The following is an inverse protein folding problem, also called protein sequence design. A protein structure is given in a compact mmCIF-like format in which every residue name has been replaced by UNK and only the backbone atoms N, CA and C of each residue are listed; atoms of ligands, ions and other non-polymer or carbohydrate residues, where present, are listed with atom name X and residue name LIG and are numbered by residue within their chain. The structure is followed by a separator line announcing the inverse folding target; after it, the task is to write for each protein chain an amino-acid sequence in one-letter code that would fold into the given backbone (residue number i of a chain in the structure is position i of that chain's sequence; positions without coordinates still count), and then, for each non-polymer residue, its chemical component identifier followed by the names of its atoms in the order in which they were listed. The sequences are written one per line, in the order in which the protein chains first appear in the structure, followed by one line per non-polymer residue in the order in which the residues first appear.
data_IF_633264480011
#
_entry.id   IF_633264480011
#
_cell.length_a   1.000
_cell.length_b   1.000
_cell.length_c   1.000
_cell.angle_alpha   90.00
_cell.angle_beta   90.00
_cell.angle_gamma   90.00
#
_symmetry.space_group_name_H-M   'P 1'
#
loop_
_entity.id
_entity.type
_entity.pdbx_description
1 polymer ?
#
# COMPACT_ATOMS: atom_id res chain seq x y z
N UNK A 1 -17.00 -12.37 19.67
CA UNK A 1 -15.97 -12.64 19.28
C UNK A 1 -15.96 -11.27 17.86
N UNK A 2 -14.83 -9.95 18.47
CA UNK A 2 -14.71 -9.16 16.72
C UNK A 2 -13.34 -9.01 17.41
N UNK A 3 -12.64 -9.53 17.01
CA UNK A 3 -11.06 -9.38 16.24
C UNK A 3 -11.01 -8.41 15.12
N UNK A 4 -11.17 -6.91 15.69
CA UNK A 4 -10.59 -5.81 14.40
C UNK A 4 -9.93 -5.76 14.59
N UNK A 5 -8.79 -6.20 13.84
CA UNK A 5 -7.69 -6.61 13.32
C UNK A 5 -7.20 -5.20 13.47
N UNK A 6 -6.01 -4.70 13.79
CA UNK A 6 -5.37 -3.28 13.56
C UNK A 6 -4.45 -4.04 12.49
N UNK A 7 -4.83 -3.16 11.17
CA UNK A 7 -4.22 -3.40 9.78
C UNK A 7 -3.14 -2.49 10.09
N UNK A 8 -2.00 -3.00 10.06
CA UNK A 8 -1.10 -1.61 10.34
C UNK A 8 -0.63 -0.82 8.81
N UNK A 9 -0.48 0.38 8.79
CA UNK A 9 -0.14 1.41 8.32
C UNK A 9 0.12 0.88 6.76
N UNK A 10 0.83 -0.44 6.80
CA UNK A 10 1.39 -0.73 5.37
C UNK A 10 0.66 -1.36 4.39
N UNK A 11 -0.22 -1.08 4.14
CA UNK A 11 -1.34 -1.48 2.85
C UNK A 11 -1.97 -0.56 2.54
N UNK A 12 -1.88 0.93 2.08
CA UNK A 12 -2.19 1.83 1.60
C UNK A 12 -1.61 1.89 0.40
N UNK A 13 -1.59 0.96 -0.24
CA UNK A 13 -1.62 0.81 -1.43
C UNK A 13 -2.80 -0.19 -2.73
N UNK A 14 -3.80 -0.20 -2.14
CA UNK A 14 -4.63 -1.17 -2.42
C UNK A 14 -6.22 -1.18 -2.34
N UNK A 15 -6.41 0.13 -2.84
CA UNK A 15 -7.44 1.12 -2.88
C UNK A 15 -7.88 2.18 -3.98
N UNK A 16 -7.62 1.46 -4.91
CA UNK A 16 -8.06 2.56 -6.17
C UNK A 16 -8.27 1.48 -7.08
N UNK A 17 -9.20 0.29 -6.97
CA UNK A 17 -9.53 -0.47 -7.87
C UNK A 17 -11.49 0.04 -7.33
N UNK A 18 -11.73 0.34 -8.73
CA UNK A 18 -13.03 0.55 -9.36
C UNK A 18 -13.19 2.51 -9.12
N UNK A 19 -12.76 2.87 -10.45
CA UNK A 19 -13.36 3.98 -10.68
C UNK A 19 -12.76 3.81 -12.51
N UNK A 20 -13.30 2.66 -13.33
CA UNK A 20 -13.24 2.28 -14.25
C UNK A 20 -14.39 2.62 -14.94
N UNK A 21 -14.22 3.94 -15.74
CA UNK A 21 -15.05 4.17 -17.02
C UNK A 21 -16.29 4.74 -17.04
N UNK A 22 -17.49 3.89 -16.33
CA UNK A 22 -18.46 3.35 -16.69
C UNK A 22 -19.80 3.50 -16.02
N UNK A 23 -19.64 4.93 -14.75
CA UNK A 23 -20.71 5.29 -14.20
C UNK A 23 -20.76 6.83 -14.44
N UNK A 24 -20.70 7.02 -15.93
CA UNK A 24 -21.42 8.50 -16.34
C UNK A 24 -22.81 8.69 -16.17
N UNK A 25 -23.76 8.22 -15.99
CA UNK A 25 -24.92 8.32 -16.50
C UNK A 25 -25.56 8.14 -15.49
N UNK A 26 -24.95 7.82 -13.68
CA UNK A 26 -25.79 7.90 -12.81
C UNK A 26 -25.37 8.59 -11.39
N UNK A 27 -24.73 10.17 -11.81
CA UNK A 27 -24.73 10.80 -11.14
C UNK A 27 -26.02 11.44 -10.01
N UNK A 28 -26.38 10.63 -9.13
CA UNK A 28 -27.33 10.94 -8.04
C UNK A 28 -26.62 11.92 -7.90
N UNK A 29 -27.55 13.14 -7.37
CA UNK A 29 -27.38 14.25 -7.07
C UNK A 29 -26.29 14.60 -5.82
N UNK A 30 -25.01 14.26 -5.39
CA UNK A 30 -24.26 14.26 -4.81
C UNK A 30 -24.66 16.38 -4.29
N UNK A 31 -24.82 15.57 -2.34
CA UNK A 31 -25.02 17.16 -2.11
C UNK A 31 -23.90 18.26 -1.95
N UNK A 32 -24.02 19.45 -1.89
CA UNK A 32 -23.20 20.29 -2.06
C UNK A 32 -22.21 19.72 -0.37
N UNK A 33 -22.86 19.91 0.43
CA UNK A 33 -21.95 19.01 1.55
C UNK A 33 -21.10 17.71 1.37
N UNK A 34 -21.78 16.79 0.59
CA UNK A 34 -20.92 15.57 0.29
C UNK A 34 -19.78 15.79 -0.54
N UNK A 35 -19.78 16.70 -1.86
CA UNK A 35 -18.71 17.32 -2.50
C UNK A 35 -17.76 18.38 -1.87
N UNK A 36 -18.09 18.47 -0.48
CA UNK A 36 -17.45 19.70 0.14
C UNK A 36 -16.74 18.74 1.25
N UNK A 37 -16.90 17.27 1.53
CA UNK A 37 -16.29 16.35 2.40
C UNK A 37 -15.12 15.76 1.47
N UNK A 38 -15.49 15.32 0.32
CA UNK A 38 -14.88 14.46 -0.25
C UNK A 38 -13.87 15.53 -0.50
N UNK A 39 -13.88 16.71 -1.58
CA UNK A 39 -12.43 17.25 -1.39
C UNK A 39 -11.79 17.55 -0.23
N UNK A 40 -12.16 18.20 0.69
CA UNK A 40 -11.50 18.52 2.05
C UNK A 40 -11.17 16.96 2.63
N UNK A 41 -11.66 15.83 2.23
CA UNK A 41 -10.57 14.11 2.78
C UNK A 41 -9.10 14.12 1.18
N UNK A 42 -9.66 14.27 0.01
CA UNK A 42 -8.32 14.64 -1.17
C UNK A 42 -7.19 15.67 -0.64
N UNK A 43 -7.74 16.44 -0.19
CA UNK A 43 -6.47 17.85 -0.26
C UNK A 43 -6.07 16.98 1.07
N UNK A 44 -6.36 16.74 2.41
CA UNK A 44 -5.84 15.94 3.58
C UNK A 44 -5.07 15.14 2.92
N UNK A 45 -5.45 14.04 2.42
CA UNK A 45 -4.76 12.88 1.96
C UNK A 45 -3.69 13.48 1.26
N UNK A 46 -3.87 14.43 -0.17
CA UNK A 46 -2.27 14.92 -0.53
C UNK A 46 -1.34 15.26 0.39
N UNK A 47 -1.53 16.25 1.38
CA UNK A 47 -0.80 16.56 2.49
C UNK A 47 -0.34 15.56 3.14
N UNK A 48 -0.71 14.68 3.33
CA UNK A 48 -0.23 13.72 4.39
C UNK A 48 0.39 12.78 3.58
N UNK A 49 0.34 11.86 2.32
CA UNK A 49 0.75 11.58 1.30
C UNK A 49 2.22 11.86 1.14
N UNK A 50 2.47 13.37 1.11
CA UNK A 50 3.27 14.46 1.39
C UNK A 50 4.49 14.22 2.50
N UNK A 51 3.76 14.22 3.30
CA UNK A 51 4.83 14.16 4.70
C UNK A 51 5.41 12.34 4.69
N UNK A 52 4.00 11.90 4.70
CA UNK A 52 4.79 10.29 4.14
C UNK A 52 6.00 9.89 3.60
N UNK A 53 5.74 10.29 2.20
CA UNK A 53 6.67 10.08 1.14
C UNK A 53 8.29 10.58 1.76
N UNK A 54 8.18 12.05 2.32
CA UNK A 54 9.54 12.50 2.71
C UNK A 54 9.98 11.66 4.20
N UNK A 55 8.64 11.62 4.85
CA UNK A 55 9.30 10.31 6.33
C UNK A 55 10.11 9.45 5.51
N UNK A 56 9.51 8.51 4.83
CA UNK A 56 10.10 7.16 3.94
C UNK A 56 11.39 7.51 3.28
N UNK A 57 11.46 8.92 3.03
CA UNK A 57 13.41 9.18 2.47
C UNK A 57 14.50 9.03 3.60
N UNK A 58 13.65 8.94 4.91
CA UNK A 58 14.64 8.80 5.72
C UNK A 58 15.89 8.28 6.06
N UNK A 59 16.79 7.80 5.16
CA UNK A 59 18.10 6.65 5.26
C UNK A 59 18.25 5.82 6.03
N UNK A 60 17.50 5.93 7.68
CA UNK A 60 17.57 4.94 8.55
C UNK A 60 16.38 3.80 8.35
N UNK A 61 15.00 4.72 8.32
CA UNK A 61 13.94 3.86 7.98
C UNK A 61 13.81 2.75 6.01
N UNK A 62 14.55 3.35 5.38
CA UNK A 62 15.15 3.11 4.00
C UNK A 62 15.79 1.56 4.36
N UNK A 63 16.95 1.53 5.07
CA UNK A 63 17.97 0.72 5.24
C UNK A 63 17.07 -0.41 6.61
N UNK A 64 16.07 -0.20 7.42
CA UNK A 64 15.01 -0.68 8.14
C UNK A 64 14.10 -1.55 7.30
N UNK A 65 13.85 -0.90 6.59
CA UNK A 65 12.55 -1.28 5.30
C UNK A 65 13.25 -2.15 4.91
N UNK A 66 14.57 -2.27 4.03
CA UNK A 66 15.20 -3.31 3.49
C UNK A 66 15.57 -4.19 4.02
N UNK A 67 15.95 -4.00 5.27
CA UNK A 67 16.24 -5.29 6.44
C UNK A 67 15.19 -5.78 6.41
N UNK A 68 14.15 -5.93 6.75
CA UNK A 68 12.38 -5.90 6.77
C UNK A 68 12.38 -6.93 5.80
N UNK A 69 12.28 -6.29 5.04
CA UNK A 69 12.26 -7.10 3.30
C UNK A 69 12.83 -8.45 2.99
N UNK A 70 14.11 -8.12 3.72
CA UNK A 70 15.33 -9.03 3.16
C UNK A 70 15.48 -10.40 4.20
N UNK A 71 14.81 -10.21 5.48
CA UNK A 71 14.42 -10.86 6.46
C UNK A 71 13.13 -11.79 6.17
N UNK A 72 11.94 -11.10 5.56
CA UNK A 72 10.78 -11.77 5.18
C UNK A 72 10.90 -13.00 4.16
N UNK A 73 11.85 -12.20 3.18
CA UNK A 73 12.16 -13.08 2.08
C UNK A 73 12.91 -14.38 2.62
N UNK A 74 13.67 -14.35 3.05
CA UNK A 74 14.66 -15.47 3.87
C UNK A 74 13.78 -16.45 4.33
N UNK A 75 12.90 -15.56 5.32
CA UNK A 75 11.67 -16.88 6.03
C UNK A 75 10.76 -17.04 4.90
N UNK A 76 9.83 -16.25 3.88
CA UNK A 76 9.20 -16.92 3.12
C UNK A 76 10.11 -18.35 2.16
N UNK A 77 11.35 -18.27 1.91
CA UNK A 77 12.00 -19.34 0.81
C UNK A 77 12.29 -20.52 2.10
N UNK A 78 13.06 -20.45 3.18
CA UNK A 78 12.89 -21.14 4.31
C UNK A 78 11.76 -22.27 4.30
N UNK A 79 10.32 -21.70 4.40
CA UNK A 79 9.33 -22.43 4.64
C UNK A 79 8.59 -23.03 3.23
N UNK A 80 8.98 -22.17 2.17
CA UNK A 80 8.66 -23.16 0.47
C UNK A 80 9.47 -22.26 -0.17
N UNK A 81 10.44 -23.27 -0.59
CA UNK A 81 11.99 -23.20 -1.25
C UNK A 81 11.70 -23.09 -2.77
N UNK A 82 10.22 -23.33 -3.62
CA UNK A 82 9.69 -22.54 -4.28
C UNK A 82 9.18 -21.28 -4.48
N UNK A 83 9.17 -20.59 -3.75
CA UNK A 83 9.28 -18.96 -3.82
C UNK A 83 10.52 -18.57 -3.96
N UNK A 84 11.52 -19.25 -4.06
CA UNK A 84 12.97 -18.03 -4.81
C UNK A 84 12.84 -18.63 -6.34
N UNK A 85 12.32 -19.88 -6.82
CA UNK A 85 11.73 -19.60 -8.37
C UNK A 85 10.88 -18.58 -8.58
N UNK A 86 9.73 -18.30 -8.12
CA UNK A 86 8.47 -17.41 -8.32
C UNK A 86 9.00 -15.86 -8.19
N UNK A 87 10.12 -15.58 -7.43
CA UNK A 87 10.93 -14.09 -7.58
C UNK A 87 11.74 -14.13 -8.28
N UNK A 88 12.51 -15.11 -8.94
CA UNK A 88 13.67 -14.91 -9.79
C UNK A 88 12.80 -14.68 -11.88
N UNK A 89 11.28 -15.39 -11.42
CA UNK A 89 10.60 -15.38 -12.50
C UNK A 89 10.11 -14.40 -12.80
N UNK A 90 9.36 -13.84 -11.50
CA UNK A 90 9.07 -12.39 -11.46
C UNK A 90 9.86 -11.06 -11.61
N UNK A 91 11.61 -11.08 -11.13
CA UNK A 91 12.02 -10.03 -11.81
C UNK A 91 12.84 -10.54 -13.26
N UNK A 92 12.65 -11.68 -13.78
CA UNK A 92 13.06 -12.21 -15.27
C UNK A 92 12.14 -11.06 -16.01
N UNK A 93 10.52 -11.07 -15.62
CA UNK A 93 9.68 -10.23 -16.07
C UNK A 93 9.92 -8.64 -16.46
N UNK A 94 10.61 -8.15 -14.53
CA UNK A 94 10.73 -6.61 -14.39
C UNK A 94 11.69 -6.34 -15.31
N UNK A 95 12.80 -7.36 -15.17
CA UNK A 95 13.57 -7.13 -16.57
C UNK A 95 13.96 -7.29 -17.84
N UNK A 96 12.69 -7.24 -18.24
CA UNK A 96 12.23 -7.77 -19.73
C UNK A 96 11.44 -6.33 -20.13
N UNK A 97 10.65 -6.05 -19.04
CA UNK A 97 9.96 -4.59 -19.46
C UNK A 97 10.43 -3.69 -19.54
N UNK A 98 11.39 -3.45 -18.34
CA UNK A 98 12.15 -2.56 -18.37
C UNK A 98 13.42 -2.02 -19.57
N UNK A 99 14.05 -3.73 -20.45
CA UNK A 99 15.13 -3.94 -21.61
C UNK A 99 14.17 -3.29 -22.56
N UNK A 100 12.81 -3.34 -22.89
CA UNK A 100 12.04 -3.28 -24.37
C UNK A 100 11.20 -2.22 -23.80
N UNK A 101 11.03 -0.98 -24.03
CA UNK A 101 10.16 0.33 -23.78
C UNK A 101 9.20 0.13 -24.83
N UNK A 102 9.50 -0.22 -25.74
CA UNK A 102 8.43 -0.61 -27.58
C UNK A 102 7.92 -2.02 -27.84
N UNK A 103 7.96 -2.35 -26.48
CA UNK A 103 7.55 -3.73 -26.51
C UNK A 103 6.11 -4.38 -27.34
N UNK A 104 5.78 -4.80 -28.38
CA UNK A 104 4.92 -5.14 -28.58
C UNK A 104 3.51 -5.38 -27.65
N UNK A 105 2.61 -4.62 -27.63
CA UNK A 105 1.05 -4.03 -26.32
C UNK A 105 1.06 -6.02 -26.21
N UNK A 106 0.54 -7.14 -26.79
CA UNK A 106 0.23 -8.36 -26.63
C UNK A 106 0.86 -9.24 -25.79
N UNK A 107 2.10 -9.25 -26.56
CA UNK A 107 3.84 -9.60 -25.10
C UNK A 107 3.41 -8.62 -23.89
N UNK A 108 3.39 -7.64 -23.85
CA UNK A 108 3.05 -6.33 -22.69
C UNK A 108 2.04 -7.40 -21.44
N UNK A 109 0.96 -7.13 -22.57
CA UNK A 109 -0.45 -7.86 -21.39
C UNK A 109 -0.19 -8.74 -21.58
N UNK A 110 0.60 -10.08 -22.08
CA UNK A 110 1.10 -11.25 -20.93
C UNK A 110 1.93 -11.41 -20.21
N UNK A 111 2.58 -10.47 -20.20
CA UNK A 111 4.01 -11.02 -19.02
C UNK A 111 2.98 -9.88 -17.85
N UNK A 112 2.46 -9.19 -18.16
CA UNK A 112 1.92 -8.13 -17.14
C UNK A 112 1.09 -9.11 -16.42
N UNK A 113 0.34 -10.10 -16.82
CA UNK A 113 -0.38 -11.31 -16.94
C UNK A 113 0.12 -12.31 -15.83
N UNK A 114 1.34 -12.87 -16.07
CA UNK A 114 1.89 -13.78 -15.65
C UNK A 114 2.50 -13.13 -13.95
N UNK A 115 3.32 -11.58 -14.23
CA UNK A 115 3.15 -11.22 -13.31
C UNK A 115 2.63 -11.13 -11.89
N UNK A 116 1.05 -10.71 -12.34
CA UNK A 116 0.46 -10.19 -11.42
C UNK A 116 -0.18 -11.90 -10.75
N UNK A 117 -0.47 -12.88 -11.26
CA UNK A 117 -0.17 -13.92 -11.14
C UNK A 117 0.73 -14.49 -10.39
N UNK A 118 2.03 -14.44 -10.42
CA UNK A 118 3.13 -14.14 -9.84
C UNK A 118 3.34 -13.55 -8.26
N UNK A 119 2.36 -12.12 -8.68
CA UNK A 119 2.83 -11.32 -7.27
C UNK A 119 1.36 -12.29 -5.98
N UNK A 120 0.62 -12.60 -7.10
CA UNK A 120 -0.40 -13.23 -5.71
C UNK A 120 -0.06 -14.52 -5.31
N UNK A 121 0.50 -15.04 -5.67
CA UNK A 121 1.57 -16.47 -4.98
C UNK A 121 2.38 -15.49 -4.24
N UNK A 122 3.08 -15.03 -4.34
CA UNK A 122 4.11 -14.49 -3.49
C UNK A 122 3.48 -13.72 -2.51
N UNK A 123 2.57 -13.26 -2.31
CA UNK A 123 1.44 -12.21 -1.27
C UNK A 123 1.16 -13.45 -0.05
N UNK A 124 0.29 -14.47 -1.01
CA UNK A 124 0.57 -15.51 0.09
C UNK A 124 1.43 -16.28 1.43
N UNK A 125 2.21 -16.43 0.55
CA UNK A 125 3.42 -16.73 1.13
C UNK A 125 3.87 -15.21 2.09
N UNK A 126 4.11 -14.28 1.49
CA UNK A 126 4.18 -13.05 2.43
C UNK A 126 3.03 -12.84 3.44
N UNK A 127 2.07 -13.38 3.24
CA UNK A 127 1.13 -13.15 4.65
C UNK A 127 1.63 -14.07 5.29
N UNK A 128 1.99 -15.17 5.54
CA UNK A 128 2.02 -16.43 6.43
C UNK A 128 3.63 -16.04 7.08
N UNK A 129 3.85 -15.13 6.75
CA UNK A 129 5.73 -14.87 7.33
C UNK A 129 5.02 -13.11 8.26
N UNK A 130 4.53 -12.67 7.42
CA UNK A 130 3.97 -11.05 8.26
C UNK A 130 3.32 -11.49 9.54
N UNK A 131 2.52 -12.47 9.57
CA UNK A 131 1.69 -13.17 10.57
C UNK A 131 2.80 -13.87 11.83
N UNK A 132 4.32 -14.04 11.44
CA UNK A 132 4.76 -14.33 12.79
C UNK A 132 5.59 -13.07 14.04
N UNK A 133 5.65 -13.58 14.87
CA UNK A 133 5.26 -12.46 15.58
C UNK A 133 6.96 -11.38 15.64
N UNK A 134 7.83 -12.06 15.47
CA UNK A 134 9.44 -11.09 15.69
C UNK A 134 9.38 -10.41 14.34
N UNK A 135 8.45 -10.65 13.14
CA UNK A 135 8.46 -10.03 12.10
C UNK A 135 7.49 -8.99 12.07
N UNK A 136 6.07 -8.80 13.13
CA UNK A 136 5.09 -8.31 13.48
C UNK A 136 6.12 -7.05 14.06
N UNK A 137 6.54 -7.40 15.51
CA UNK A 137 7.08 -6.26 16.31
C UNK A 137 8.60 -5.45 15.33
N UNK A 138 9.20 -6.17 14.45
CA UNK A 138 10.07 -5.27 13.68
C UNK A 138 9.26 -4.24 12.67
N UNK A 139 7.56 -4.81 12.11
CA UNK A 139 7.30 -3.99 11.40
C UNK A 139 6.41 -2.30 12.32
N UNK A 140 6.15 -2.81 13.30
CA UNK A 140 5.38 -2.12 14.39
C UNK A 140 6.76 -0.88 14.79
N UNK A 141 8.06 -1.23 14.98
CA UNK A 141 9.08 -0.49 15.25
C UNK A 141 9.16 0.49 14.19
N UNK A 142 9.37 -0.01 12.80
CA UNK A 142 9.74 0.76 12.03
C UNK A 142 7.94 1.55 11.05
N UNK A 143 7.14 1.06 12.07
CA UNK A 143 5.99 2.20 11.77
C UNK A 143 5.85 3.35 13.12
N UNK A 144 6.74 3.18 14.21
CA UNK A 144 6.52 4.54 15.11
C UNK A 144 7.60 4.77 14.80
N UNK A 145 8.67 4.80 13.97
CA UNK A 145 9.93 5.76 13.49
C UNK A 145 9.37 6.38 12.38
N UNK A 146 8.25 5.89 11.47
CA UNK A 146 7.90 6.06 10.47
C UNK A 146 6.98 7.58 10.99
N UNK A 147 6.16 7.21 11.94
CA UNK A 147 5.42 8.07 12.37
C UNK A 147 5.84 9.75 13.25
N UNK A 148 7.02 9.12 14.15
CA UNK A 148 7.88 10.05 14.60
C UNK A 148 8.63 10.81 13.78
N UNK A 149 9.11 10.46 12.60
CA UNK A 149 9.37 11.42 11.62
C UNK A 149 8.00 12.33 10.94
N UNK A 150 7.27 12.09 10.64
CA UNK A 150 6.28 12.40 9.78
C UNK A 150 5.80 13.39 10.95
N UNK A 151 6.02 13.64 12.39
CA UNK A 151 5.93 14.37 13.33
C UNK A 151 6.71 15.27 13.31
N UNK A 152 7.93 15.19 13.05
CA UNK A 152 9.20 16.00 13.07
C UNK A 152 8.90 16.84 12.14
N UNK A 153 8.68 16.46 10.70
CA UNK A 153 8.12 17.41 9.53
C UNK A 153 7.00 17.74 9.50
N UNK A 154 6.12 17.84 10.16
CA UNK A 154 4.65 18.37 10.50
C UNK A 154 4.21 17.76 11.61
N UNK A 155 4.38 18.88 12.67
CA UNK A 155 3.81 19.04 14.00
C UNK A 155 2.22 18.39 14.00
N UNK A 156 1.42 19.00 13.39
CA UNK A 156 0.23 18.70 13.22
C UNK A 156 -0.18 17.49 12.66
N UNK A 157 0.69 16.97 12.06
CA UNK A 157 -0.05 15.56 11.59
C UNK A 157 -0.62 14.87 12.47
N UNK A 158 -0.64 14.25 13.99
CA UNK A 158 -1.58 13.54 14.63
C UNK A 158 -2.78 13.82 14.06
N UNK A 159 -3.09 15.70 13.61
CA UNK A 159 -4.29 16.33 14.05
C UNK A 159 -4.70 16.09 12.52
N UNK A 160 -4.25 15.96 11.38
CA UNK A 160 -3.98 15.99 9.64
C UNK A 160 -5.24 14.49 10.13
N UNK A 161 -4.21 13.57 10.21
CA UNK A 161 -4.63 12.15 10.61
C UNK A 161 -5.99 11.87 11.20
N UNK A 162 -6.10 12.34 12.84
CA UNK A 162 -7.56 12.45 13.24
C UNK A 162 -8.83 13.42 11.87
N UNK A 163 -8.21 14.19 11.92
CA UNK A 163 -9.20 14.63 11.08
C UNK A 163 -9.85 14.21 9.77
N UNK A 164 -8.63 13.37 8.85
CA UNK A 164 -9.06 12.17 7.66
C UNK A 164 -10.15 11.29 8.60
N UNK A 165 -9.99 10.72 9.42
CA UNK A 165 -10.92 9.54 10.26
C UNK A 165 -12.03 9.93 10.36
N UNK A 166 -11.93 11.42 10.76
CA UNK A 166 -13.52 12.13 11.14
C UNK A 166 -14.44 12.20 9.56
N UNK A 167 -13.34 12.57 8.50
CA UNK A 167 -13.61 13.33 7.23
C UNK A 167 -14.26 11.58 6.80
N UNK A 168 -13.62 10.30 7.01
CA UNK A 168 -14.16 9.12 6.02
C UNK A 168 -15.44 8.48 7.46
N UNK A 169 -15.64 8.74 8.51
CA UNK A 169 -16.34 8.31 8.95
C UNK A 169 -18.02 9.01 8.60
N UNK A 170 -17.72 10.64 8.02
CA UNK A 170 -18.57 11.19 7.27
C UNK A 170 -19.05 10.89 6.29
N UNK A 171 -18.06 10.71 5.40
CA UNK A 171 -18.44 9.64 3.81
C UNK A 171 -18.82 8.57 3.71
N UNK A 172 -18.72 7.75 4.77
CA UNK A 172 -19.55 6.24 5.17
C UNK A 172 -20.72 6.61 5.53
N UNK A 173 -21.04 7.30 6.30
CA UNK A 173 -22.31 7.76 6.62
C UNK A 173 -23.47 8.46 5.66
N UNK A 174 -23.08 8.88 4.97
CA UNK A 174 -23.74 9.50 3.53
C UNK A 174 -23.91 8.49 2.31
N UNK A 175 -23.21 7.27 2.60
CA UNK A 175 -23.63 6.46 1.89
C UNK A 175 -24.78 5.33 1.65
N UNK A 176 -24.90 5.22 3.69
CA UNK A 176 -26.50 4.91 3.76
C UNK A 176 -27.48 5.13 3.28
#
# INVERSE_FOLDING_TARGET
MKYLFKIPYMMVLLLLVLYSGESVGQLKKVSPEHKKLVKEYSDLYKKIESIQKEAMSDPVLVDEGKKLREKMTALMIKKDPSVKKLLEEREKIESQVEADPNMEQETLKKLHTQYQELTKKLQEHQHAVMEQPDIKAEAEKIDEKLKQKMNMINPDTPKLLERMKILQEKLEAIKE
#
